data_IF_929834620257
#
_entry.id   IF_929834620257
#
_cell.length_a   1.000
_cell.length_b   1.000
_cell.length_c   1.000
_cell.angle_alpha   90.00
_cell.angle_beta   90.00
_cell.angle_gamma   90.00
#
_symmetry.space_group_name_H-M   'P 1'
#
loop_
_entity.id
_entity.type
_entity.pdbx_description
1 polymer ?
#
# COMPACT_ATOMS: atom_id res chain seq x y z
N UNK A 1 61.41 34.60 -29.73
CA UNK A 1 60.84 34.28 -28.34
C UNK A 1 59.12 34.75 -27.57
N UNK A 2 58.18 35.09 -28.56
CA UNK A 2 56.94 35.51 -28.06
C UNK A 2 56.25 34.00 -28.63
N UNK A 3 56.56 32.99 -29.59
CA UNK A 3 55.76 31.92 -29.44
C UNK A 3 55.42 31.26 -28.28
N UNK A 4 56.89 31.09 -27.54
CA UNK A 4 56.99 29.92 -26.48
C UNK A 4 56.69 30.21 -25.41
N UNK A 5 55.99 31.37 -24.86
CA UNK A 5 55.20 32.49 -23.70
C UNK A 5 53.95 32.27 -24.16
N UNK A 6 53.70 32.07 -25.54
CA UNK A 6 52.16 31.28 -25.62
C UNK A 6 51.37 30.25 -25.18
N UNK A 7 52.62 29.31 -25.93
CA UNK A 7 52.47 27.71 -25.05
C UNK A 7 52.95 27.35 -23.38
N UNK A 8 53.51 27.87 -22.73
CA UNK A 8 53.37 28.31 -21.48
C UNK A 8 52.13 28.95 -20.95
N UNK A 9 51.70 29.75 -21.75
CA UNK A 9 50.70 30.33 -21.06
C UNK A 9 49.13 29.34 -21.26
N UNK A 10 49.05 28.94 -22.20
CA UNK A 10 48.10 27.68 -22.68
C UNK A 10 48.25 26.56 -22.11
N UNK A 11 49.79 26.10 -21.66
CA UNK A 11 49.95 25.02 -20.35
C UNK A 11 49.60 25.20 -18.83
N UNK A 12 49.92 26.54 -18.56
CA UNK A 12 49.00 26.94 -17.47
C UNK A 12 47.50 27.13 -17.16
N UNK A 13 47.08 27.19 -18.28
CA UNK A 13 45.03 27.57 -18.17
C UNK A 13 44.84 25.85 -18.15
N UNK A 14 45.59 25.28 -18.59
CA UNK A 14 45.25 23.74 -18.55
C UNK A 14 45.19 23.13 -17.72
N UNK A 15 46.27 23.49 -16.53
CA UNK A 15 46.62 22.99 -14.91
C UNK A 15 45.62 23.61 -14.31
N UNK A 16 45.08 24.73 -14.54
CA UNK A 16 44.09 25.03 -13.52
C UNK A 16 42.44 25.07 -14.10
N UNK A 17 42.09 23.90 -15.11
CA UNK A 17 41.11 23.29 -15.10
C UNK A 17 41.02 21.82 -14.32
N UNK A 18 41.70 21.87 -12.91
CA UNK A 18 41.33 20.60 -11.68
C UNK A 18 39.68 20.81 -11.48
N UNK A 19 39.21 20.22 -12.18
CA UNK A 19 37.64 20.38 -11.65
C UNK A 19 37.10 20.21 -10.15
N UNK A 20 37.01 21.21 -9.75
CA UNK A 20 36.96 21.25 -8.27
C UNK A 20 35.37 20.03 -7.97
N UNK A 21 35.91 19.58 -6.94
CA UNK A 21 34.90 18.00 -7.21
C UNK A 21 33.81 18.87 -6.74
N UNK A 22 32.28 18.71 -7.33
CA UNK A 22 31.19 18.75 -7.12
C UNK A 22 30.76 17.93 -5.83
N UNK A 23 31.33 17.07 -5.32
CA UNK A 23 31.27 15.98 -4.18
C UNK A 23 31.21 17.67 -2.80
N UNK A 24 30.31 17.56 -2.00
CA UNK A 24 30.27 18.28 -0.78
C UNK A 24 31.26 18.16 0.18
N UNK A 25 31.67 16.78 0.46
CA UNK A 25 32.58 16.38 1.20
C UNK A 25 34.32 16.31 0.97
N UNK A 26 34.06 17.21 -0.05
CA UNK A 26 36.05 17.54 -0.61
C UNK A 26 35.52 18.76 -0.70
N UNK A 27 35.12 19.72 0.18
CA UNK A 27 35.47 21.07 0.04
C UNK A 27 35.98 21.30 1.79
N UNK A 28 36.95 21.74 1.68
CA UNK A 28 38.13 22.83 2.76
C UNK A 28 36.87 23.28 3.78
N UNK A 29 35.65 23.44 3.86
CA UNK A 29 35.30 24.23 4.46
C UNK A 29 33.60 24.23 4.10
N UNK A 30 32.75 24.22 5.41
CA UNK A 30 31.60 23.82 5.15
C UNK A 30 30.82 25.23 4.57
N UNK A 31 29.75 25.05 3.78
CA UNK A 31 29.09 25.26 2.75
C UNK A 31 28.03 25.94 3.55
N UNK A 32 27.62 27.54 4.17
CA UNK A 32 26.58 28.32 4.51
C UNK A 32 25.12 28.22 3.46
N UNK A 33 23.98 27.47 3.78
CA UNK A 33 23.34 27.39 2.49
C UNK A 33 22.28 29.27 2.87
N UNK A 34 22.03 29.32 1.66
CA UNK A 34 20.76 30.70 1.88
C UNK A 34 19.85 30.06 2.02
N UNK A 35 18.75 31.30 2.13
CA UNK A 35 16.76 30.99 2.38
C UNK A 35 16.21 29.91 1.94
N UNK A 36 16.32 30.19 0.48
CA UNK A 36 16.45 29.22 -0.56
C UNK A 36 16.77 28.11 -0.72
N UNK A 37 17.80 27.66 -0.28
CA UNK A 37 19.05 26.84 -0.82
C UNK A 37 18.40 25.35 0.16
N UNK A 38 18.48 24.29 -0.08
CA UNK A 38 18.08 22.82 0.59
C UNK A 38 19.38 22.22 1.05
N UNK A 39 19.69 22.04 2.01
CA UNK A 39 20.95 21.44 2.49
C UNK A 39 21.25 20.65 2.23
N UNK A 40 21.99 20.13 1.94
CA UNK A 40 22.67 18.81 1.10
C UNK A 40 22.39 17.61 2.92
N UNK A 41 21.86 16.44 1.99
CA UNK A 41 22.04 15.40 3.32
C UNK A 41 23.18 14.39 3.25
N UNK A 42 23.92 14.99 4.33
CA UNK A 42 25.23 13.77 4.55
C UNK A 42 24.73 12.28 5.22
N UNK A 43 25.29 11.67 4.15
CA UNK A 43 24.98 9.94 4.42
C UNK A 43 25.30 9.32 6.12
N UNK A 44 24.17 9.26 6.86
CA UNK A 44 24.54 8.95 7.78
C UNK A 44 23.54 7.32 8.03
N UNK A 45 23.93 6.21 7.95
CA UNK A 45 23.15 5.34 7.62
C UNK A 45 22.39 4.85 9.43
N UNK A 46 23.83 4.72 10.28
CA UNK A 46 22.89 4.61 11.93
C UNK A 46 22.17 5.82 12.52
N UNK A 47 21.84 7.14 11.66
CA UNK A 47 20.98 7.91 11.98
C UNK A 47 19.67 7.63 11.25
N UNK A 48 19.65 6.58 10.74
CA UNK A 48 18.37 6.21 9.83
C UNK A 48 17.36 4.97 10.76
N UNK A 49 16.22 5.47 10.74
CA UNK A 49 15.35 4.28 11.04
C UNK A 49 14.24 4.13 9.42
N UNK A 50 14.42 2.32 9.52
CA UNK A 50 13.37 1.97 7.92
C UNK A 50 12.37 1.49 8.65
N UNK A 51 10.93 1.79 7.84
CA UNK A 51 9.87 1.41 8.34
C UNK A 51 8.95 1.21 6.67
N UNK A 52 9.18 -0.18 7.26
CA UNK A 52 8.26 -0.76 5.43
C UNK A 52 6.54 -0.77 6.11
N UNK A 53 5.80 -0.21 5.17
CA UNK A 53 4.26 0.38 5.40
C UNK A 53 3.39 -0.43 4.11
N UNK A 54 3.01 -1.36 4.61
CA UNK A 54 2.00 -1.84 3.55
C UNK A 54 0.55 -1.38 3.94
N UNK A 55 0.11 -1.11 2.72
CA UNK A 55 -1.26 -0.38 2.90
C UNK A 55 -2.74 -1.21 2.00
N UNK A 56 -3.38 -1.84 2.56
CA UNK A 56 -4.42 -2.54 1.80
C UNK A 56 -5.13 -1.19 0.87
N UNK A 57 -5.30 -1.69 -0.18
CA UNK A 57 -6.45 -0.52 -0.73
C UNK A 57 -7.97 -0.30 -0.11
N UNK A 58 -8.30 -2.03 0.18
CA UNK A 58 -9.62 -1.83 1.21
C UNK A 58 -9.42 -1.30 2.49
N UNK A 59 -8.40 -1.55 2.63
CA UNK A 59 -8.44 -0.60 4.34
C UNK A 59 -7.37 0.24 4.79
N UNK A 60 -7.30 1.66 4.15
CA UNK A 60 -6.24 2.56 4.34
C UNK A 60 -6.42 3.06 5.74
N UNK A 61 -5.80 2.22 6.79
CA UNK A 61 -6.01 3.03 7.91
C UNK A 61 -4.40 3.56 8.69
N UNK A 62 -4.52 4.61 9.08
CA UNK A 62 -3.07 5.50 9.37
C UNK A 62 -2.15 4.26 9.89
N UNK A 63 -0.98 4.46 9.80
CA UNK A 63 0.28 3.89 10.68
C UNK A 63 0.88 4.42 11.51
N UNK A 64 1.34 4.10 12.61
CA UNK A 64 2.11 5.36 13.45
C UNK A 64 3.51 4.75 13.87
N UNK A 65 4.73 5.31 13.89
CA UNK A 65 5.49 5.21 14.45
C UNK A 65 6.11 6.24 15.82
N UNK A 66 5.84 5.78 17.06
CA UNK A 66 6.39 6.28 17.95
C UNK A 66 7.46 6.67 18.11
N UNK A 67 7.92 8.23 18.14
CA UNK A 67 9.85 8.70 18.28
C UNK A 67 10.47 7.56 19.47
N UNK A 68 9.08 7.40 20.74
CA UNK A 68 9.66 7.14 22.16
C UNK A 68 10.87 5.99 21.85
N UNK A 69 10.14 5.27 20.87
CA UNK A 69 10.96 4.03 20.80
C UNK A 69 12.34 4.18 19.96
N UNK A 70 12.65 5.26 19.40
CA UNK A 70 13.62 5.55 19.19
C UNK A 70 14.91 6.44 19.58
N UNK A 71 14.04 6.75 21.24
CA UNK A 71 14.90 7.58 21.89
C UNK A 71 16.18 7.96 22.22
N UNK A 72 17.24 6.31 22.13
CA UNK A 72 18.09 6.30 21.87
C UNK A 72 19.10 6.89 20.50
N UNK A 73 18.28 6.83 19.35
CA UNK A 73 18.82 7.54 18.30
C UNK A 73 18.65 9.36 18.57
N UNK A 74 17.69 9.84 19.07
CA UNK A 74 17.67 10.56 19.46
C UNK A 74 18.86 11.24 20.41
N UNK A 75 19.54 10.65 21.66
CA UNK A 75 20.12 10.91 21.93
C UNK A 75 21.70 11.33 21.32
N UNK A 76 21.97 9.77 20.72
CA UNK A 76 23.04 9.80 20.09
C UNK A 76 22.81 11.06 19.06
N UNK A 77 22.52 10.62 18.33
CA UNK A 77 22.50 12.03 16.98
C UNK A 77 21.99 13.02 16.84
N UNK A 78 21.43 13.38 18.05
CA UNK A 78 20.97 15.35 18.38
C UNK A 78 21.20 15.97 19.95
N UNK A 79 21.85 14.62 20.50
CA UNK A 79 22.33 14.71 21.94
C UNK A 79 20.85 15.07 23.19
N UNK A 80 19.85 14.58 22.40
CA UNK A 80 18.38 15.36 23.18
C UNK A 80 17.48 13.82 23.46
N UNK A 81 16.62 14.03 24.66
CA UNK A 81 15.47 13.57 24.67
C UNK A 81 14.47 13.93 23.23
N UNK A 82 13.47 12.91 23.20
CA UNK A 82 12.29 12.91 22.60
C UNK A 82 11.89 14.34 22.63
N UNK A 83 11.07 14.70 24.12
CA UNK A 83 10.94 15.92 24.78
C UNK A 83 11.52 17.33 24.40
N UNK A 84 12.53 17.19 24.50
CA UNK A 84 13.78 18.26 24.27
C UNK A 84 13.63 18.94 22.72
N UNK A 85 13.39 17.58 22.12
CA UNK A 85 13.78 17.42 20.48
C UNK A 85 12.59 18.28 20.06
N UNK A 86 11.46 18.07 20.56
CA UNK A 86 10.03 18.80 20.50
C UNK A 86 9.64 20.18 20.46
N UNK A 87 10.03 20.22 22.01
CA UNK A 87 10.20 21.53 22.15
C UNK A 87 10.62 22.42 21.93
N UNK A 88 12.36 22.20 21.15
CA UNK A 88 13.33 22.74 20.53
C UNK A 88 13.01 23.07 18.87
N UNK A 89 11.39 22.31 18.77
CA UNK A 89 10.51 22.76 17.22
C UNK A 89 10.19 24.32 17.70
N UNK A 90 9.56 24.54 18.38
CA UNK A 90 8.73 25.74 19.08
C UNK A 90 10.02 26.84 18.91
N UNK A 91 11.14 26.88 19.36
CA UNK A 91 12.49 28.12 19.41
C UNK A 91 13.16 28.03 18.27
N UNK A 92 13.04 27.13 16.70
CA UNK A 92 13.79 27.01 15.82
C UNK A 92 15.05 25.89 15.98
N UNK A 93 15.47 25.67 17.33
CA UNK A 93 16.58 25.20 17.76
C UNK A 93 16.96 23.66 16.99
N UNK A 94 15.67 23.13 16.61
CA UNK A 94 15.79 21.95 15.74
C UNK A 94 14.80 22.14 15.00
N UNK A 95 14.92 21.43 13.38
CA UNK A 95 14.02 21.40 12.25
C UNK A 95 13.41 19.86 11.98
N UNK A 96 12.36 20.53 11.55
CA UNK A 96 11.80 18.72 11.50
C UNK A 96 11.13 19.16 9.38
N UNK A 97 11.78 18.56 8.83
CA UNK A 97 11.77 18.47 7.09
C UNK A 97 11.42 17.42 6.52
N UNK A 98 10.92 17.38 5.56
CA UNK A 98 10.71 15.95 4.56
C UNK A 98 11.81 16.13 3.65
N UNK A 99 12.47 15.14 2.89
CA UNK A 99 13.94 14.44 2.62
C UNK A 99 13.95 14.43 1.67
N UNK A 100 14.28 15.03 -0.15
CA UNK A 100 14.41 14.67 -1.41
C UNK A 100 15.30 13.20 -1.37
N UNK A 101 15.12 12.38 -1.40
CA UNK A 101 15.88 11.23 -1.49
C UNK A 101 16.65 11.10 -3.07
N UNK A 102 16.03 11.84 -4.16
CA UNK A 102 16.06 11.62 -5.86
C UNK A 102 17.50 13.01 -5.42
N UNK A 103 17.80 13.88 -5.18
CA UNK A 103 17.86 15.34 -4.93
C UNK A 103 19.62 15.04 -3.76
N UNK A 104 19.24 13.85 -2.82
CA UNK A 104 19.64 13.76 -1.43
C UNK A 104 19.99 15.24 -0.37
N UNK A 105 19.05 15.66 -0.50
CA UNK A 105 18.94 17.08 0.04
C UNK A 105 17.12 17.24 0.94
N UNK A 106 17.48 18.19 2.14
CA UNK A 106 16.61 18.24 3.13
C UNK A 106 15.78 19.14 1.92
N UNK A 107 14.44 19.13 2.44
CA UNK A 107 12.94 19.89 1.40
C UNK A 107 12.88 20.93 2.54
N UNK A 108 13.04 22.35 2.22
CA UNK A 108 12.38 23.74 3.36
C UNK A 108 11.10 23.63 3.19
N UNK A 109 10.25 23.01 2.06
CA UNK A 109 9.17 23.13 1.72
C UNK A 109 8.35 23.44 2.88
N UNK A 110 7.63 24.56 3.10
CA UNK A 110 6.48 24.03 3.98
C UNK A 110 5.45 23.26 3.93
N UNK A 111 5.17 23.32 5.54
CA UNK A 111 3.75 21.73 4.86
C UNK A 111 2.81 22.09 4.16
N UNK A 112 2.31 21.05 3.44
CA UNK A 112 1.42 20.81 2.75
C UNK A 112 0.36 19.92 3.17
N UNK A 113 0.16 19.39 4.64
CA UNK A 113 -0.42 18.89 5.58
C UNK A 113 -0.25 19.62 7.01
N UNK A 114 -1.42 19.68 7.46
CA UNK A 114 -1.79 20.46 8.70
C UNK A 114 -1.07 21.31 9.18
N UNK A 115 -0.11 21.16 10.46
CA UNK A 115 0.72 22.10 10.84
C UNK A 115 1.88 21.41 10.35
N UNK A 116 2.32 20.06 10.48
CA UNK A 116 3.64 19.56 10.84
C UNK A 116 3.90 18.44 9.75
N UNK A 117 3.38 18.87 8.47
CA UNK A 117 3.42 17.25 7.97
C UNK A 117 3.20 17.64 5.97
N UNK A 118 3.23 17.01 5.39
CA UNK A 118 3.25 16.96 3.68
C UNK A 118 2.75 15.70 3.13
N UNK A 119 1.75 16.22 1.85
CA UNK A 119 1.31 15.21 0.88
C UNK A 119 2.54 15.25 0.11
N UNK A 120 2.34 13.71 -0.53
CA UNK A 120 3.70 13.61 -1.20
C UNK A 120 2.86 12.67 -2.48
N UNK A 121 3.58 12.57 -3.56
CA UNK A 121 2.74 12.04 -5.03
C UNK A 121 3.25 10.80 -5.18
N UNK A 122 2.94 10.15 -7.11
CA UNK A 122 3.29 8.73 -6.99
C UNK A 122 4.91 9.14 -6.78
N UNK A 123 6.01 9.96 -7.21
CA UNK A 123 6.84 10.45 -6.97
C UNK A 123 8.02 10.00 -6.06
N UNK A 124 7.07 10.28 -4.99
CA UNK A 124 7.84 10.53 -3.39
C UNK A 124 7.93 12.20 -3.26
N UNK A 125 7.49 13.08 -4.16
CA UNK A 125 7.58 14.38 -4.09
C UNK A 125 7.05 15.19 -3.45
N UNK A 126 7.16 16.13 -1.93
CA UNK A 126 6.34 16.68 -2.09
C UNK A 126 4.96 17.61 -2.79
N UNK A 127 3.91 17.12 -2.27
CA UNK A 127 3.03 17.87 -3.03
C UNK A 127 1.84 18.57 -2.44
N UNK A 128 0.34 19.39 -3.35
CA UNK A 128 -0.32 20.03 -2.38
C UNK A 128 -1.36 18.40 -2.01
N UNK A 129 -2.19 18.51 -1.20
CA UNK A 129 -3.41 18.18 -1.36
C UNK A 129 -4.34 16.72 -2.72
N UNK A 130 -4.13 17.87 -3.57
CA UNK A 130 -5.18 17.34 -5.08
C UNK A 130 -4.17 16.42 -5.76
N UNK A 131 -2.88 16.57 -5.86
CA UNK A 131 -1.66 16.03 -6.35
C UNK A 131 -1.04 14.56 -5.59
N UNK A 132 -1.53 14.40 -3.95
CA UNK A 132 -1.14 13.76 -3.27
C UNK A 132 -1.91 12.16 -3.38
N UNK A 133 -1.13 10.83 -3.26
CA UNK A 133 -1.73 9.46 -2.53
C UNK A 133 -1.05 9.31 -1.40
N UNK A 134 -0.28 9.89 -0.78
CA UNK A 134 0.22 9.88 0.58
C UNK A 134 0.66 10.91 1.20
N UNK A 135 0.65 10.68 2.85
CA UNK A 135 1.21 11.96 3.44
C UNK A 135 1.64 11.04 4.87
N UNK A 136 2.44 12.08 5.84
CA UNK A 136 3.61 11.71 6.74
C UNK A 136 2.85 13.27 7.58
N UNK A 137 2.56 12.78 8.71
CA UNK A 137 2.33 14.12 9.55
C UNK A 137 3.09 13.76 11.31
N UNK A 138 3.69 14.75 11.66
CA UNK A 138 4.30 14.97 12.89
C UNK A 138 3.14 14.73 14.07
N UNK A 139 2.66 14.68 14.95
CA UNK A 139 1.60 14.68 16.36
C UNK A 139 2.83 14.41 17.17
N UNK A 140 2.87 15.89 17.19
CA UNK A 140 3.98 16.32 18.56
C UNK A 140 3.28 16.11 20.21
N UNK A 141 2.24 15.99 20.31
CA UNK A 141 0.99 15.63 21.50
C UNK A 141 1.56 14.15 21.51
N UNK A 142 1.44 13.64 20.70
CA UNK A 142 1.14 12.00 20.67
C UNK A 142 2.87 11.49 20.94
N UNK A 143 3.72 12.36 20.53
CA UNK A 143 5.09 11.75 19.74
C UNK A 143 4.84 10.56 19.00
N UNK A 144 4.59 10.75 18.21
CA UNK A 144 4.58 10.28 16.68
C UNK A 144 4.13 10.87 15.65
N UNK A 145 5.01 10.11 14.20
CA UNK A 145 5.03 10.20 12.96
C UNK A 145 3.74 8.98 12.47
N UNK A 146 2.02 10.29 12.02
CA UNK A 146 1.43 9.39 11.48
C UNK A 146 1.52 9.29 9.73
N UNK A 147 1.43 8.17 9.42
CA UNK A 147 1.93 7.88 8.11
C UNK A 147 0.43 7.41 7.34
N UNK A 148 -0.38 8.13 6.23
CA UNK A 148 -1.59 7.77 5.54
C UNK A 148 -0.98 7.69 4.00
N UNK A 149 -2.03 6.57 3.25
CA UNK A 149 -2.19 6.40 2.17
C UNK A 149 -3.43 7.23 1.81
N UNK A 150 -3.82 7.71 0.81
CA UNK A 150 -4.80 8.18 0.12
C UNK A 150 -5.96 7.39 -0.76
N UNK A 151 -6.93 7.95 -0.95
CA UNK A 151 -8.01 6.56 -1.92
C UNK A 151 -7.35 6.86 -2.89
N UNK A 152 -6.80 7.85 -3.72
CA UNK A 152 -6.25 8.25 -5.15
C UNK A 152 -5.39 7.85 -5.50
N UNK A 153 -4.35 6.56 -4.35
CA UNK A 153 -3.05 5.65 -4.68
C UNK A 153 -4.00 4.54 -5.51
N UNK A 154 -3.04 3.42 -6.31
CA UNK A 154 -3.42 2.71 -7.13
C UNK A 154 -2.82 1.44 -6.74
N UNK A 155 -3.68 0.30 -6.35
CA UNK A 155 -2.66 -1.18 -6.56
C UNK A 155 -1.76 -1.12 -6.81
N UNK A 156 -0.53 -1.61 -6.05
CA UNK A 156 0.87 -1.98 -6.87
C UNK A 156 1.80 -1.04 -6.53
N UNK A 157 1.02 0.48 -6.00
CA UNK A 157 2.12 1.62 -5.82
C UNK A 157 3.12 1.79 -4.79
N UNK A 158 4.56 1.71 -5.09
CA UNK A 158 5.36 1.85 -4.52
C UNK A 158 6.32 2.95 -4.00
N UNK A 159 6.51 3.70 -2.79
CA UNK A 159 7.11 4.83 -2.60
C UNK A 159 7.73 5.28 -1.37
N UNK A 160 8.87 5.94 -1.79
CA UNK A 160 9.90 5.63 -0.58
C UNK A 160 9.83 7.30 -0.22
N UNK A 161 8.86 7.97 1.23
CA UNK A 161 8.82 8.81 2.13
C UNK A 161 9.56 8.98 2.92
N UNK A 162 10.60 10.20 3.42
CA UNK A 162 11.29 10.30 4.43
C UNK A 162 11.42 11.75 4.82
N UNK A 163 11.43 11.66 6.34
CA UNK A 163 11.14 13.04 7.00
C UNK A 163 12.13 13.08 7.88
N UNK A 164 12.83 14.07 8.78
CA UNK A 164 13.90 13.78 9.92
C UNK A 164 14.03 15.06 10.56
N UNK A 165 14.63 15.21 11.93
CA UNK A 165 14.85 16.01 12.81
C UNK A 165 16.13 16.21 12.61
N UNK A 166 16.40 17.75 12.96
CA UNK A 166 17.89 17.81 12.79
C UNK A 166 18.25 19.06 13.75
N UNK A 167 19.34 19.17 14.26
CA UNK A 167 19.62 20.46 14.84
C UNK A 167 20.04 21.46 13.76
N UNK A 168 19.55 23.11 14.10
CA UNK A 168 19.30 24.00 13.39
C UNK A 168 20.69 24.54 13.69
N UNK A 169 21.57 24.37 12.89
CA UNK A 169 22.88 24.89 13.25
C UNK A 169 23.46 26.40 12.07
N UNK A 170 22.04 26.89 11.29
CA UNK A 170 22.30 27.31 10.01
C UNK A 170 23.14 27.17 9.16
N UNK A 171 23.26 25.87 9.00
CA UNK A 171 24.52 25.78 7.64
C UNK A 171 23.47 24.14 7.43
N UNK A 172 24.02 22.77 7.58
CA UNK A 172 23.96 21.67 7.10
C UNK A 172 23.35 20.31 7.52
N UNK A 173 22.56 20.52 8.70
CA UNK A 173 22.03 20.03 9.21
C UNK A 173 22.50 18.16 9.36
N UNK A 174 23.74 18.38 9.59
CA UNK A 174 24.25 16.84 9.94
C UNK A 174 23.64 16.10 11.38
N UNK A 175 23.87 16.90 12.00
CA UNK A 175 23.38 15.96 12.91
C UNK A 175 21.74 16.06 13.42
N UNK A 176 21.45 14.80 12.95
CA UNK A 176 20.06 14.24 12.41
C UNK A 176 19.74 12.75 12.99
N UNK A 177 18.44 12.73 12.86
CA UNK A 177 17.46 11.23 12.83
C UNK A 177 16.45 11.41 11.67
N UNK A 178 17.19 10.53 10.79
CA UNK A 178 15.70 10.56 9.95
C UNK A 178 14.98 9.06 9.90
N UNK A 179 13.88 9.74 9.48
CA UNK A 179 12.51 8.11 9.57
C UNK A 179 12.57 8.15 8.03
N UNK A 180 12.84 6.90 7.05
CA UNK A 180 12.35 6.39 5.92
C UNK A 180 11.17 5.42 5.78
N UNK A 181 10.64 5.75 5.52
CA UNK A 181 8.94 5.06 4.87
C UNK A 181 9.24 4.46 3.47
N UNK A 182 9.25 3.30 3.53
CA UNK A 182 8.91 2.21 2.15
C UNK A 182 7.33 1.86 2.17
N UNK A 183 6.63 2.65 1.43
CA UNK A 183 5.30 2.41 1.23
C UNK A 183 4.57 1.90 0.48
N UNK A 184 4.20 0.69 0.89
CA UNK A 184 3.57 -0.08 -0.74
C UNK A 184 1.82 0.01 -0.54
N UNK A 185 1.20 -0.47 -1.70
CA UNK A 185 0.01 0.01 -1.80
C UNK A 185 -0.66 -1.69 -1.97
N UNK A 186 -1.22 -2.54 -1.29
CA UNK A 186 -1.43 -3.61 -1.71
C UNK A 186 -2.62 -4.09 -1.87
N UNK A 187 -3.59 -4.96 -2.44
CA UNK A 187 -4.66 -5.60 -2.63
C UNK A 187 -4.51 -6.87 -1.82
N UNK A 188 -4.66 -6.93 -0.47
CA UNK A 188 -4.77 -8.33 -0.06
C UNK A 188 -5.83 -9.21 0.33
N UNK A 189 -6.96 -8.12 -0.17
CA UNK A 189 -8.46 -8.89 -0.65
C UNK A 189 -8.29 -10.23 -1.57
N UNK A 190 -7.51 -10.40 -2.45
CA UNK A 190 -7.15 -11.22 -3.81
C UNK A 190 -7.20 -11.96 -3.46
N UNK A 191 -7.92 -13.50 -3.30
CA UNK A 191 -7.15 -15.13 -4.12
C UNK A 191 -7.45 -15.71 -4.83
N UNK A 192 -6.40 -15.57 -5.51
CA UNK A 192 -6.59 -16.53 -6.69
C UNK A 192 -6.31 -17.85 -6.89
N UNK A 193 -7.20 -18.75 -7.16
CA UNK A 193 -7.45 -20.45 -7.38
C UNK A 193 -7.45 -20.61 -8.24
N UNK A 194 -7.31 -22.00 -8.90
CA UNK A 194 -6.73 -22.71 -9.75
C UNK A 194 -7.19 -24.44 -9.57
N UNK A 195 -8.33 -24.93 -10.49
CA UNK A 195 -8.55 -26.42 -10.36
C UNK A 195 -9.43 -27.03 -11.17
N UNK A 196 -9.53 -28.05 -10.99
CA UNK A 196 -10.30 -28.92 -12.32
C UNK A 196 -11.70 -29.46 -11.28
N UNK A 197 -12.52 -29.55 -11.92
CA UNK A 197 -13.92 -30.31 -11.74
C UNK A 197 -13.89 -31.38 -12.86
N UNK A 198 -14.03 -32.72 -12.09
CA UNK A 198 -13.78 -33.90 -12.32
C UNK A 198 -16.03 -34.16 -13.16
N UNK A 199 -15.70 -34.80 -13.92
CA UNK A 199 -16.53 -35.80 -14.41
C UNK A 199 -17.87 -36.10 -13.78
N UNK A 200 -19.19 -35.63 -13.99
CA UNK A 200 -19.87 -36.05 -13.26
C UNK A 200 -21.18 -35.04 -12.80
N UNK A 201 -22.25 -35.46 -12.17
CA UNK A 201 -23.61 -34.74 -12.11
C UNK A 201 -23.00 -33.94 -11.14
N UNK A 202 -22.70 -32.71 -10.92
CA UNK A 202 -23.18 -31.72 -9.13
C UNK A 202 -21.61 -32.30 -8.44
N UNK A 203 -20.88 -32.43 -9.66
CA UNK A 203 -18.93 -32.46 -9.33
C UNK A 203 -18.60 -31.12 -8.86
N UNK A 204 -17.52 -31.01 -8.26
CA UNK A 204 -16.78 -29.73 -7.18
C UNK A 204 -16.18 -29.78 -7.13
N UNK A 205 -15.16 -28.89 -6.73
CA UNK A 205 -14.17 -28.75 -5.90
C UNK A 205 -14.33 -27.43 -5.01
N UNK A 206 -13.94 -27.79 -3.34
CA UNK A 206 -14.09 -27.18 -2.75
C UNK A 206 -12.64 -25.86 -2.47
N UNK A 207 -12.73 -25.16 -1.83
CA UNK A 207 -12.06 -24.01 -1.16
C UNK A 207 -12.26 -24.08 -0.29
N UNK A 208 -11.35 -24.42 0.97
CA UNK A 208 -11.84 -24.07 2.37
C UNK A 208 -11.36 -22.86 2.80
N UNK A 209 -12.27 -21.84 3.71
CA UNK A 209 -11.67 -20.49 4.71
C UNK A 209 -10.54 -20.53 5.52
N UNK A 210 -10.44 -21.62 5.93
CA UNK A 210 -9.02 -21.70 7.04
C UNK A 210 -8.12 -21.82 5.71
N UNK A 211 -7.78 -21.93 4.91
CA UNK A 211 -6.23 -21.95 4.22
C UNK A 211 -6.14 -19.94 4.18
N UNK A 212 -7.06 -19.36 3.85
CA UNK A 212 -6.89 -17.59 3.87
C UNK A 212 -7.70 -17.38 5.11
N UNK A 213 -7.11 -17.89 6.22
CA UNK A 213 -7.71 -17.19 7.38
C UNK A 213 -7.25 -15.83 7.87
N UNK A 214 -6.18 -15.50 7.51
CA UNK A 214 -5.00 -14.66 7.56
C UNK A 214 -6.02 -13.12 6.56
N UNK A 215 -6.18 -13.61 5.49
CA UNK A 215 -6.46 -12.57 4.27
C UNK A 215 -8.14 -12.18 4.66
N UNK A 216 -8.65 -12.81 5.40
CA UNK A 216 -10.54 -13.06 5.52
C UNK A 216 -10.49 -12.12 6.65
N UNK A 217 -9.73 -12.43 8.22
CA UNK A 217 -9.53 -11.88 9.18
C UNK A 217 -9.10 -10.66 9.34
N UNK A 218 -8.00 -10.33 8.10
CA UNK A 218 -7.30 -8.64 7.84
C UNK A 218 -8.53 -7.73 7.37
N UNK A 219 -9.21 -8.32 6.65
CA UNK A 219 -9.98 -7.59 5.17
C UNK A 219 -11.62 -7.50 5.64
N UNK A 220 -11.59 -8.36 6.55
CA UNK A 220 -13.33 -8.60 6.67
C UNK A 220 -13.52 -7.65 8.37
N UNK A 221 -12.27 -7.74 9.64
CA UNK A 221 -12.14 -7.30 10.51
C UNK A 221 -13.04 -8.43 11.89
N UNK A 222 -13.28 -9.50 11.17
CA UNK A 222 -14.01 -10.55 11.83
C UNK A 222 -12.55 -11.96 12.12
N UNK A 223 -13.25 -12.63 12.93
CA UNK A 223 -12.33 -13.64 13.16
C UNK A 223 -13.02 -15.21 11.85
N UNK A 224 -12.32 -15.79 11.64
CA UNK A 224 -12.79 -16.82 10.50
C UNK A 224 -13.75 -17.42 11.41
N UNK A 225 -13.95 -17.62 12.92
CA UNK A 225 -15.32 -17.95 13.15
C UNK A 225 -16.76 -17.37 12.77
N UNK A 226 -16.52 -16.61 13.15
CA UNK A 226 -17.45 -15.64 12.99
C UNK A 226 -17.64 -14.67 11.64
N UNK A 227 -17.18 -15.33 10.68
CA UNK A 227 -17.39 -14.85 9.04
C UNK A 227 -17.44 -16.21 8.71
N UNK A 228 -17.41 -17.31 9.21
CA UNK A 228 -18.09 -19.26 9.13
C UNK A 228 -19.71 -19.21 9.18
N UNK A 229 -19.75 -18.32 10.50
CA UNK A 229 -21.22 -18.30 11.11
C UNK A 229 -22.11 -17.13 9.95
N UNK A 230 -21.28 -16.25 9.76
CA UNK A 230 -21.72 -15.02 8.75
C UNK A 230 -22.47 -15.38 7.71
N UNK A 231 -21.70 -16.39 6.93
CA UNK A 231 -22.08 -16.76 5.73
C UNK A 231 -22.99 -18.14 6.09
N UNK A 232 -23.83 -18.56 6.53
CA UNK A 232 -24.43 -19.48 6.87
C UNK A 232 -25.95 -19.14 5.98
N UNK A 233 -26.11 -17.96 6.15
CA UNK A 233 -27.93 -17.77 6.19
C UNK A 233 -27.58 -16.53 5.40
N UNK A 234 -28.63 -16.17 4.31
CA UNK A 234 -28.87 -14.81 3.31
C UNK A 234 -29.17 -13.76 4.28
N UNK A 235 -30.12 -14.25 5.30
CA UNK A 235 -29.66 -12.99 6.34
C UNK A 235 -28.77 -12.39 7.01
N UNK A 236 -27.50 -12.88 7.41
CA UNK A 236 -26.29 -12.91 8.04
C UNK A 236 -25.59 -11.81 7.54
N UNK A 237 -24.69 -11.35 8.13
CA UNK A 237 -24.04 -9.67 7.67
C UNK A 237 -22.97 -9.83 6.76
N UNK A 238 -22.80 -10.94 5.70
CA UNK A 238 -21.75 -11.20 5.18
C UNK A 238 -22.83 -11.48 3.54
N UNK A 239 -22.51 -10.84 2.35
CA UNK A 239 -23.44 -11.26 1.19
C UNK A 239 -22.00 -12.12 0.76
N UNK A 240 -22.02 -12.64 -0.27
CA UNK A 240 -21.81 -13.30 -1.37
C UNK A 240 -22.17 -12.32 -2.83
N UNK A 241 -21.41 -12.20 -3.51
CA UNK A 241 -21.01 -11.22 -4.71
C UNK A 241 -20.74 -12.04 -5.96
N UNK A 242 -21.50 -12.35 -7.38
CA UNK A 242 -21.02 -12.33 -8.37
C UNK A 242 -20.19 -10.89 -8.86
N UNK A 243 -18.94 -10.83 -9.35
CA UNK A 243 -18.08 -9.90 -9.41
C UNK A 243 -18.54 -9.83 -11.50
N UNK A 244 -18.73 -9.30 -12.06
CA UNK A 244 -18.43 -9.19 -13.22
C UNK A 244 -17.30 -8.68 -14.04
N UNK A 245 -16.92 -9.98 -14.82
CA UNK A 245 -15.36 -9.95 -15.22
C UNK A 245 -14.86 -8.78 -16.13
N UNK A 246 -15.75 -8.03 -17.20
CA UNK A 246 -15.65 -7.12 -18.11
C UNK A 246 -15.61 -5.27 -17.00
N UNK A 247 -16.57 -5.48 -16.43
CA UNK A 247 -16.76 -3.96 -15.32
C UNK A 247 -16.06 -4.01 -14.07
N UNK A 248 -16.16 -5.06 -13.66
CA UNK A 248 -15.77 -5.18 -12.22
C UNK A 248 -17.00 -4.90 -11.08
N UNK A 249 -18.46 -4.47 -11.88
CA UNK A 249 -19.03 -4.63 -10.71
C UNK A 249 -19.76 -5.74 -9.78
N UNK A 250 -20.14 -5.18 -8.55
CA UNK A 250 -20.72 -6.48 -8.12
C UNK A 250 -22.26 -6.69 -8.24
N UNK A 251 -23.09 -8.04 -8.70
CA UNK A 251 -24.33 -8.05 -8.85
C UNK A 251 -25.04 -8.28 -7.45
N UNK A 252 -24.99 -7.01 -6.81
CA UNK A 252 -25.72 -6.59 -5.24
C UNK A 252 -27.38 -7.16 -5.07
N UNK A 253 -27.75 -7.08 -5.90
CA UNK A 253 -29.25 -7.25 -6.82
C UNK A 253 -30.10 -8.96 -7.45
N UNK A 254 -29.11 -9.63 -7.05
CA UNK A 254 -29.62 -10.53 -7.69
C UNK A 254 -29.95 -11.35 -6.45
N UNK A 255 -31.09 -12.08 -5.82
CA UNK A 255 -31.50 -12.79 -5.47
C UNK A 255 -30.28 -14.27 -4.79
N UNK A 256 -29.70 -15.09 -4.07
CA UNK A 256 -29.17 -16.34 -4.35
C UNK A 256 -30.40 -17.18 -4.92
N UNK A 257 -29.48 -18.04 -5.48
CA UNK A 257 -29.89 -19.22 -6.61
C UNK A 257 -29.62 -20.36 -6.16
N UNK A 258 -28.61 -20.81 -5.71
CA UNK A 258 -28.17 -21.83 -5.62
C UNK A 258 -27.94 -22.12 -3.64
N UNK A 259 -27.53 -22.85 -3.28
CA UNK A 259 -27.17 -23.09 -1.61
C UNK A 259 -28.17 -23.92 -1.13
N UNK A 260 -29.53 -24.18 -1.45
CA UNK A 260 -30.86 -24.44 -0.52
C UNK A 260 -30.46 -23.34 0.55
N UNK A 261 -30.42 -23.23 1.81
CA UNK A 261 -30.57 -22.37 2.86
C UNK A 261 -29.50 -21.43 2.79
N UNK A 262 -28.31 -21.72 2.10
CA UNK A 262 -27.28 -20.86 2.32
C UNK A 262 -27.00 -19.63 1.31
N UNK A 263 -25.49 -19.66 0.85
CA UNK A 263 -25.48 -17.85 0.12
C UNK A 263 -24.85 -18.83 -1.58
N UNK A 264 -25.41 -18.32 -2.45
CA UNK A 264 -24.68 -18.88 -3.42
C UNK A 264 -25.53 -18.92 -5.03
N UNK A 265 -25.01 -18.73 -6.18
CA UNK A 265 -25.81 -18.84 -7.63
C UNK A 265 -25.45 -19.92 -8.81
N UNK A 266 -26.36 -19.91 -9.19
CA UNK A 266 -25.94 -20.61 -10.72
C UNK A 266 -25.48 -20.14 -11.87
N UNK A 267 -24.91 -20.10 -12.73
CA UNK A 267 -24.19 -19.13 -13.47
C UNK A 267 -24.79 -19.54 -14.80
N UNK A 268 -24.88 -18.92 -15.52
CA UNK A 268 -24.55 -19.33 -17.13
C UNK A 268 -23.39 -19.59 -18.00
N UNK A 269 -23.44 -19.73 -19.13
CA UNK A 269 -21.69 -20.03 -19.64
C UNK A 269 -20.83 -18.76 -19.42
N UNK A 270 -21.88 -16.94 -19.80
CA UNK A 270 -20.92 -16.47 -19.09
C UNK A 270 -21.29 -15.60 -18.24
N UNK A 271 -20.97 -16.29 -17.29
CA UNK A 271 -20.90 -16.03 -15.64
C UNK A 271 -22.09 -14.90 -15.13
N UNK A 272 -23.34 -14.76 -15.74
CA UNK A 272 -24.35 -14.24 -15.26
C UNK A 272 -25.16 -15.38 -14.38
N UNK A 273 -25.52 -14.50 -13.39
CA UNK A 273 -26.79 -15.35 -12.35
C UNK A 273 -27.78 -15.87 -13.40
N UNK A 274 -28.07 -17.04 -13.12
CA UNK A 274 -29.40 -17.79 -13.21
C UNK A 274 -30.18 -18.32 -12.11
N UNK A 275 -31.31 -19.44 -13.10
CA UNK A 275 -31.47 -20.17 -12.12
C UNK A 275 -31.08 -21.70 -12.61
N UNK A 276 -31.66 -22.32 -11.43
CA UNK A 276 -31.41 -24.20 -11.38
C UNK A 276 -32.19 -24.80 -12.76
N UNK A 277 -31.48 -25.36 -13.23
CA UNK A 277 -32.15 -26.23 -14.23
C UNK A 277 -31.45 -27.75 -14.79
N UNK A 278 -31.81 -28.93 -14.53
CA UNK A 278 -31.40 -29.98 -14.81
C UNK A 278 -31.25 -30.27 -16.81
N UNK A 279 -32.15 -30.07 -17.15
CA UNK A 279 -32.44 -29.94 -18.52
C UNK A 279 -31.51 -29.05 -19.35
N UNK A 280 -31.09 -27.96 -18.74
CA UNK A 280 -30.06 -27.07 -19.07
C UNK A 280 -31.06 -25.99 -19.99
N UNK A 281 -32.35 -25.56 -19.58
CA UNK A 281 -33.59 -24.60 -20.48
C UNK A 281 -33.07 -23.45 -19.38
N UNK A 282 -32.33 -23.31 -18.23
CA UNK A 282 -32.04 -21.93 -17.73
C UNK A 282 -30.54 -21.48 -18.74
N UNK A 283 -30.09 -22.17 -18.93
CA UNK A 283 -28.19 -22.01 -19.34
C UNK A 283 -27.76 -22.60 -18.16
N UNK A 284 -28.04 -23.02 -17.17
CA UNK A 284 -26.73 -22.94 -16.06
C UNK A 284 -26.12 -24.07 -16.37
N UNK A 285 -24.38 -23.80 -16.31
CA UNK A 285 -23.49 -24.44 -16.24
C UNK A 285 -22.47 -24.80 -15.09
N UNK A 286 -22.18 -23.87 -14.04
CA UNK A 286 -21.49 -23.70 -12.94
C UNK A 286 -22.53 -23.08 -11.55
N UNK A 287 -22.10 -23.72 -10.83
CA UNK A 287 -22.71 -22.99 -9.07
C UNK A 287 -21.23 -22.51 -8.56
N UNK A 288 -21.88 -21.58 -7.64
CA UNK A 288 -20.73 -20.87 -6.84
C UNK A 288 -21.50 -20.98 -5.44
N UNK A 289 -21.34 -21.58 -4.24
CA UNK A 289 -21.87 -21.71 -3.31
C UNK A 289 -21.22 -22.55 -1.90
N UNK A 290 -21.68 -21.40 -0.70
CA UNK A 290 -21.13 -21.77 0.48
C UNK A 290 -21.74 -22.79 1.10
N UNK A 291 -21.44 -23.66 1.36
CA UNK A 291 -21.89 -25.17 1.87
C UNK A 291 -22.40 -24.23 2.94
N UNK A 292 -23.27 -25.56 3.76
CA UNK A 292 -24.44 -25.36 4.98
C UNK A 292 -23.66 -24.98 6.34
N UNK A 293 -22.29 -25.86 6.43
CA UNK A 293 -21.53 -25.36 7.81
C UNK A 293 -20.90 -23.67 7.74
N UNK A 294 -20.96 -23.01 6.09
CA UNK A 294 -20.10 -21.97 6.31
C UNK A 294 -18.82 -21.83 6.06
N UNK A 295 -18.07 -23.20 5.99
CA UNK A 295 -17.01 -23.17 6.59
C UNK A 295 -15.96 -23.10 4.78
N UNK A 296 -16.30 -23.64 3.83
CA UNK A 296 -15.98 -23.87 2.28
C UNK A 296 -16.98 -23.02 1.50
N UNK A 297 -16.38 -22.70 0.36
CA UNK A 297 -17.34 -22.51 -0.84
C UNK A 297 -16.60 -23.23 -2.04
N UNK A 298 -18.03 -23.77 -2.58
CA UNK A 298 -17.83 -24.92 -3.76
C UNK A 298 -18.01 -24.48 -4.98
N UNK A 299 -17.05 -24.76 -6.35
CA UNK A 299 -17.59 -24.37 -7.11
C UNK A 299 -17.82 -25.66 -8.30
N UNK A 300 -18.97 -26.14 -8.80
CA UNK A 300 -18.98 -27.05 -9.64
C UNK A 300 -19.95 -27.18 -10.37
N UNK A 301 -20.03 -27.82 -11.06
CA UNK A 301 -20.61 -28.44 -12.72
C UNK A 301 -22.31 -28.62 -12.34
N UNK A 302 -22.43 -27.73 -13.50
CA UNK A 302 -24.54 -28.30 -13.60
C UNK A 302 -24.54 -29.82 -14.63
N UNK A 303 -25.07 -30.91 -14.57
CA UNK A 303 -25.08 -31.99 -15.15
C UNK A 303 -25.09 -32.05 -16.82
N UNK A 304 -25.49 -30.64 -17.00
CA UNK A 304 -25.51 -30.33 -18.76
C UNK A 304 -24.41 -29.95 -19.26
N UNK A 305 -22.86 -29.96 -18.61
CA UNK A 305 -21.87 -28.61 -18.42
C UNK A 305 -21.14 -29.59 -19.83
N UNK A 306 -20.47 -28.94 -20.62
CA UNK A 306 -19.32 -29.59 -21.60
C UNK A 306 -18.61 -29.47 -20.69
N UNK A 307 -17.48 -31.08 -20.76
CA UNK A 307 -16.01 -31.26 -20.27
C UNK A 307 -15.14 -30.07 -21.44
N UNK A 308 -14.10 -29.73 -20.74
CA UNK A 308 -12.78 -29.33 -21.43
C UNK A 308 -12.83 -27.48 -21.45
N UNK A 309 -14.63 -27.23 -20.87
CA UNK A 309 -14.46 -26.44 -20.71
C UNK A 309 -13.85 -25.12 -19.35
N UNK A 310 -12.90 -24.43 -19.58
CA UNK A 310 -12.63 -23.39 -18.59
C UNK A 310 -12.98 -21.99 -18.37
N UNK A 311 -13.31 -21.78 -17.26
CA UNK A 311 -14.17 -20.53 -16.77
C UNK A 311 -13.62 -19.71 -15.46
N UNK A 312 -13.38 -18.53 -15.70
CA UNK A 312 -12.49 -17.68 -14.88
C UNK A 312 -13.68 -17.02 -14.04
N UNK A 313 -14.00 -17.49 -12.55
CA UNK A 313 -15.02 -16.92 -12.23
C UNK A 313 -14.90 -16.17 -11.29
N UNK A 314 -15.41 -15.23 -10.73
CA UNK A 314 -14.86 -14.12 -9.78
C UNK A 314 -16.21 -13.70 -9.09
N UNK A 315 -16.03 -13.87 -7.82
CA UNK A 315 -16.85 -13.50 -6.72
C UNK A 315 -16.36 -12.91 -5.55
N UNK A 316 -17.37 -12.20 -4.70
CA UNK A 316 -16.63 -11.54 -3.28
C UNK A 316 -17.53 -11.69 -2.07
N UNK A 317 -16.89 -11.85 -0.80
CA UNK A 317 -17.40 -12.03 -0.20
C UNK A 317 -17.40 -10.69 1.16
N UNK A 318 -18.69 -9.67 1.33
CA UNK A 318 -18.46 -8.62 2.03
C UNK A 318 -19.32 -8.38 2.81
N UNK A 319 -18.92 -7.21 3.68
CA UNK A 319 -20.08 -6.98 4.87
C UNK A 319 -20.88 -6.01 4.52
N UNK A 320 -21.94 -6.43 4.67
CA UNK A 320 -23.38 -5.59 3.95
C UNK A 320 -23.55 -4.30 4.59
N UNK A 321 -22.81 -3.94 5.56
CA UNK A 321 -23.22 -2.88 6.66
C UNK A 321 -22.05 -1.89 5.67
N UNK A 322 -20.46 -2.71 5.30
CA UNK A 322 -19.57 -1.65 4.97
C UNK A 322 -18.94 -2.55 3.88
N UNK A 323 -19.14 -2.00 2.49
CA UNK A 323 -18.85 -3.08 1.05
C UNK A 323 -17.31 -2.78 1.16
N UNK A 324 -16.51 -1.89 1.79
CA UNK A 324 -14.85 -1.69 2.20
C UNK A 324 -14.32 -2.46 2.41
N UNK A 325 -15.07 -3.45 3.38
CA UNK A 325 -14.79 -4.63 3.97
C UNK A 325 -15.02 -5.58 2.73
N UNK A 326 -14.64 -6.76 2.18
CA UNK A 326 -13.84 -7.65 1.58
C UNK A 326 -13.03 -8.68 1.22
N UNK A 327 -13.37 -9.47 0.93
CA UNK A 327 -12.84 -10.54 -0.19
C UNK A 327 -12.99 -11.04 -1.46
N UNK A 328 -12.08 -10.80 -2.33
CA UNK A 328 -12.19 -11.42 -3.70
C UNK A 328 -11.55 -12.68 -3.96
N UNK A 329 -12.46 -14.30 -4.47
CA UNK A 329 -12.13 -15.03 -5.06
C UNK A 329 -11.90 -14.82 -6.58
N UNK A 330 -11.06 -15.10 -7.30
CA UNK A 330 -10.71 -15.16 -8.39
C UNK A 330 -9.94 -16.53 -9.14
N UNK A 331 -11.52 -17.16 -9.16
CA UNK A 331 -11.19 -18.68 -9.46
C UNK A 331 -11.63 -19.24 -10.91
N UNK A 332 -10.19 -19.77 -11.26
CA UNK A 332 -10.18 -20.27 -12.76
C UNK A 332 -10.51 -22.03 -12.24
N UNK A 333 -11.61 -22.19 -12.46
CA UNK A 333 -12.43 -23.84 -12.47
C UNK A 333 -12.25 -24.87 -13.81
N UNK A 334 -11.79 -25.30 -14.22
CA UNK A 334 -11.62 -26.66 -15.87
C UNK A 334 -12.33 -27.74 -15.18
N UNK A 335 -13.64 -28.04 -16.31
CA UNK A 335 -14.18 -28.99 -16.33
C UNK A 335 -13.34 -30.39 -16.96
N UNK A 336 -13.16 -31.50 -16.54
CA UNK A 336 -12.79 -32.72 -16.65
C UNK A 336 -13.80 -33.17 -18.00
#
# INVERSE_FOLDING_TARGET
>A
MKKNFIYALIACFTLSLAACSTDPEDATSKHVYGENENPYLKTNADAVVSTKAEFPISRLEAKTVKLTDYAEKFHTYLGMTVDETLAALSNGSVVFYPINISKNCWNRTAPTKGTNGWYYNTAGGVCDAASGIASIELDATKKELVLNVLETASVGTAISINVGFAINNGANFDDYVRFAFDVTVTDPGRIVVANTISAGDYSAFSIEFADYQEVIESCLGLTLSEFITACKEPGGPIALYMVDSESGEWNTTSDYTAGGSGIGYWLTSNLKVTNWSDDGSTGSVLFVETQENGDMVNIGRNPASTSGSVFNVNFVYALKEDNSKFVEFIVKATLE
#
